data_IF_443181986086
#
_entry.id   IF_443181986086
#
_cell.length_a   1.000
_cell.length_b   1.000
_cell.length_c   1.000
_cell.angle_alpha   90.00
_cell.angle_beta   90.00
_cell.angle_gamma   90.00
#
_symmetry.space_group_name_H-M   'P 1'
#
loop_
_entity.id
_entity.type
_entity.pdbx_description
1 polymer ?
#
# COMPACT_ATOMS: atom_id res chain seq x y z
N UNK A 1 9.67 -12.70 18.55
CA UNK A 1 8.43 -12.23 19.38
C UNK A 1 8.08 -11.99 18.27
N UNK A 2 6.88 -12.54 17.96
CA UNK A 2 6.17 -12.04 16.61
C UNK A 2 4.66 -11.88 17.37
N UNK A 3 4.42 -10.94 17.06
CA UNK A 3 3.05 -9.93 17.46
C UNK A 3 2.23 -10.07 16.72
N UNK A 4 0.97 -10.35 16.82
CA UNK A 4 0.18 -10.37 15.68
C UNK A 4 -0.09 -9.44 14.68
N UNK A 5 0.24 -9.14 13.83
CA UNK A 5 0.31 -8.18 13.04
C UNK A 5 -1.67 -7.52 12.49
N UNK A 6 -2.13 -8.46 12.87
CA UNK A 6 -3.34 -7.91 13.38
C UNK A 6 -3.73 -6.95 14.78
N UNK A 7 -2.88 -6.64 15.33
CA UNK A 7 -3.22 -6.42 16.31
C UNK A 7 -3.15 -4.71 16.04
N UNK A 8 -2.07 -4.12 15.35
CA UNK A 8 -1.97 -2.81 15.11
C UNK A 8 -3.24 -1.79 14.01
N UNK A 9 -3.55 -3.12 13.22
CA UNK A 9 -4.32 -2.71 12.27
C UNK A 9 -6.43 -2.75 12.97
N UNK A 10 -6.08 -3.26 14.20
CA UNK A 10 -7.30 -2.55 14.80
C UNK A 10 -7.42 -1.52 15.21
N UNK A 11 -6.25 -0.25 15.18
CA UNK A 11 -6.44 0.83 16.26
C UNK A 11 -6.66 1.98 14.98
N UNK A 12 -6.38 1.90 13.86
CA UNK A 12 -6.99 2.85 12.59
C UNK A 12 -7.81 3.11 12.70
N UNK A 13 -8.39 4.32 12.99
CA UNK A 13 -9.75 5.05 12.92
C UNK A 13 -10.25 4.91 11.70
N UNK A 14 -11.88 4.81 11.93
CA UNK A 14 -12.76 4.42 10.78
C UNK A 14 -12.65 6.28 10.02
N UNK A 15 -12.54 7.36 10.12
CA UNK A 15 -12.54 8.56 9.75
C UNK A 15 -10.52 8.60 9.08
N UNK A 16 -9.86 7.79 8.91
CA UNK A 16 -8.50 8.35 8.45
C UNK A 16 -8.52 8.53 6.67
N UNK A 17 -8.57 9.53 6.52
CA UNK A 17 -8.33 9.90 5.16
C UNK A 17 -7.30 9.74 4.38
N UNK A 18 -6.24 9.67 4.77
CA UNK A 18 -4.89 8.96 4.87
C UNK A 18 -4.09 8.02 5.52
N UNK A 19 -4.05 6.70 4.93
CA UNK A 19 -3.34 5.28 5.51
C UNK A 19 -2.13 5.23 4.43
N UNK A 20 -0.93 5.06 5.52
CA UNK A 20 0.67 4.72 5.39
C UNK A 20 0.71 3.18 5.75
N UNK A 21 1.01 2.34 4.92
CA UNK A 21 1.85 1.16 5.47
C UNK A 21 3.15 0.78 4.72
N UNK A 22 3.87 -0.03 5.31
CA UNK A 22 5.16 -0.99 4.19
C UNK A 22 4.24 -1.46 3.27
N UNK A 23 3.83 -2.47 3.47
CA UNK A 23 3.54 -3.42 2.90
C UNK A 23 1.92 -3.01 2.12
N UNK A 24 1.90 -3.67 0.50
CA UNK A 24 0.78 -3.01 0.05
C UNK A 24 -0.32 -3.93 0.66
N UNK A 25 -1.63 -3.74 0.10
CA UNK A 25 -2.86 -4.78 -0.13
C UNK A 25 -2.68 -5.60 -0.78
N UNK A 26 -3.19 -6.72 -0.32
CA UNK A 26 -3.37 -7.95 -1.26
C UNK A 26 -4.28 -7.41 -3.06
N UNK A 27 -3.67 -7.53 -3.85
CA UNK A 27 -3.92 -7.30 -5.30
C UNK A 27 -3.90 -6.06 -5.59
N UNK A 28 -3.32 -5.39 -5.17
CA UNK A 28 -3.46 -3.79 -5.49
C UNK A 28 -1.45 -3.84 -5.38
N UNK A 29 -1.15 -3.61 -6.87
CA UNK A 29 0.22 -2.73 -6.68
C UNK A 29 1.40 -4.01 -6.18
N UNK A 30 0.94 -4.97 -5.79
CA UNK A 30 1.61 -6.03 -4.76
C UNK A 30 1.92 -7.18 -5.68
N UNK A 31 2.01 -7.16 -6.98
CA UNK A 31 2.70 -8.29 -8.03
C UNK A 31 4.02 -7.66 -8.32
N UNK A 32 5.11 -9.45 -8.03
CA UNK A 32 6.09 -9.48 -8.62
C UNK A 32 6.33 -10.85 -9.08
N UNK A 33 6.49 -11.14 -10.72
CA UNK A 33 6.92 -12.34 -11.39
C UNK A 33 5.86 -13.28 -10.78
N UNK A 34 4.36 -12.57 -11.45
CA UNK A 34 3.42 -13.74 -11.32
C UNK A 34 2.63 -14.30 -9.96
N UNK A 35 2.98 -13.80 -8.72
CA UNK A 35 2.50 -13.46 -7.80
C UNK A 35 2.10 -12.46 -6.75
N UNK A 36 1.58 -12.39 -5.85
CA UNK A 36 1.22 -11.30 -5.08
C UNK A 36 1.70 -11.14 -3.99
N UNK A 37 1.72 -10.61 -3.11
CA UNK A 37 2.72 -10.25 -1.92
C UNK A 37 1.79 -9.33 -1.03
N UNK A 38 0.89 -8.86 -1.28
CA UNK A 38 0.42 -7.90 -0.39
C UNK A 38 -0.68 -8.47 0.41
N UNK A 39 -0.45 -7.67 1.92
CA UNK A 39 -1.52 -7.94 2.94
C UNK A 39 -3.35 -8.28 2.98
N UNK A 40 -3.49 -9.44 2.72
CA UNK A 40 -4.72 -9.73 2.80
C UNK A 40 -5.89 -8.72 3.67
N UNK A 41 -5.23 -9.22 4.93
CA UNK A 41 -5.80 -8.72 6.43
C UNK A 41 -5.81 -7.19 6.10
N UNK A 42 -4.82 -6.19 5.39
CA UNK A 42 -4.70 -4.95 5.13
C UNK A 42 -5.78 -4.18 3.92
N UNK A 43 -6.06 -5.57 2.91
CA UNK A 43 -6.89 -5.33 2.10
C UNK A 43 -8.41 -5.09 2.59
N UNK A 44 -9.04 -6.33 3.43
CA UNK A 44 -9.80 -6.28 4.17
C UNK A 44 -10.33 -4.89 5.09
N UNK A 45 -9.25 -4.69 5.42
CA UNK A 45 -8.99 -3.24 6.47
C UNK A 45 -9.69 -2.01 5.66
N UNK A 46 -9.21 -1.87 3.87
CA UNK A 46 -9.54 -0.74 3.67
C UNK A 46 -10.75 -0.92 3.11
N UNK A 47 -11.83 -2.36 2.85
CA UNK A 47 -13.43 -2.25 2.70
C UNK A 47 -13.80 -1.30 4.05
N UNK A 48 -13.24 -1.18 5.70
CA UNK A 48 -13.80 -0.91 6.52
C UNK A 48 -13.44 0.87 6.29
N UNK A 49 -12.28 1.22 6.56
CA UNK A 49 -11.91 2.43 6.48
C UNK A 49 -12.09 3.51 5.56
N UNK A 50 -11.84 2.89 4.09
CA UNK A 50 -12.21 3.43 2.65
C UNK A 50 -11.34 4.76 3.07
N UNK A 51 -10.30 4.87 2.89
CA UNK A 51 -8.97 6.25 2.82
C UNK A 51 -9.13 6.93 1.77
N UNK A 52 -9.03 8.16 1.37
CA UNK A 52 -8.97 8.73 0.15
C UNK A 52 -7.64 8.42 -0.50
N UNK A 53 -6.65 8.08 0.34
CA UNK A 53 -5.16 8.01 -0.06
C UNK A 53 -4.74 6.59 0.54
N UNK A 54 -3.84 5.97 0.26
CA UNK A 54 -3.66 4.65 0.80
C UNK A 54 -1.67 5.09 0.04
N UNK A 55 -1.03 4.81 0.95
CA UNK A 55 0.48 5.29 0.66
C UNK A 55 1.31 4.09 1.28
N UNK A 56 1.87 3.02 0.12
CA UNK A 56 2.73 2.13 0.45
C UNK A 56 3.86 2.17 0.00
N UNK A 57 4.97 0.63 -0.26
CA UNK A 57 6.02 0.48 -1.10
C UNK A 57 6.62 -0.47 -0.23
N UNK A 58 7.39 -1.47 -0.60
CA UNK A 58 7.92 -2.58 -0.61
C UNK A 58 7.91 -3.64 -1.80
N UNK A 59 6.71 -3.20 -2.96
CA UNK A 59 7.08 -3.91 -4.13
C UNK A 59 7.26 -3.34 -4.91
N UNK A 60 9.43 -3.67 -5.81
CA UNK A 60 9.98 -2.47 -6.14
C UNK A 60 9.20 -2.57 -7.69
N UNK A 61 9.07 -4.07 -8.27
CA UNK A 61 8.50 -4.07 -9.54
C UNK A 61 6.83 -3.51 -9.94
N UNK A 62 6.60 -3.00 -8.73
CA UNK A 62 5.02 -2.60 -8.59
C UNK A 62 5.21 -1.05 -8.42
N UNK A 63 6.26 -0.97 -8.36
CA UNK A 63 6.12 1.05 -8.21
C UNK A 63 4.99 1.65 -8.90
N UNK A 64 4.27 2.78 -8.43
CA UNK A 64 3.13 3.24 -9.37
C UNK A 64 1.92 3.58 -8.63
N UNK A 65 0.93 4.18 -9.45
CA UNK A 65 -0.46 4.31 -9.05
C UNK A 65 -1.31 3.71 -9.41
N UNK A 66 -2.38 3.48 -8.57
CA UNK A 66 -3.94 3.11 -9.09
C UNK A 66 -4.71 3.56 -7.81
N UNK A 67 -5.36 3.75 -9.17
CA UNK A 67 -6.93 5.11 -9.02
C UNK A 67 -8.06 3.93 -8.68
N UNK A 68 -8.52 3.37 -8.02
CA UNK A 68 -10.11 2.90 -7.49
C UNK A 68 -10.81 4.29 -7.41
N UNK A 69 -12.06 3.82 -6.93
CA UNK A 69 -13.28 4.68 -7.46
C UNK A 69 -13.27 5.77 -6.28
N UNK A 70 -12.95 5.01 -4.64
CA UNK A 70 -12.92 5.60 -3.68
C UNK A 70 -11.87 5.93 -2.65
N UNK A 71 -10.44 4.79 -3.48
CA UNK A 71 -9.28 4.99 -3.01
C UNK A 71 -8.52 5.14 -4.26
N UNK A 72 -7.10 5.78 -3.85
CA UNK A 72 -5.78 6.30 -4.53
C UNK A 72 -5.15 4.97 -3.51
N UNK A 73 -4.62 4.30 -4.91
CA UNK A 73 -3.27 3.99 -4.53
C UNK A 73 -2.10 4.44 -4.60
N UNK A 74 -0.75 4.20 -3.89
CA UNK A 74 0.41 4.56 -4.43
C UNK A 74 1.62 4.26 -3.77
N UNK A 75 2.14 3.07 -4.45
CA UNK A 75 3.76 2.40 -4.81
C UNK A 75 4.49 3.39 -4.72
N UNK A 76 4.97 3.49 -3.76
CA UNK A 76 6.70 4.36 -3.93
C UNK A 76 7.51 4.00 -3.78
N UNK A 77 7.85 2.69 -4.16
CA UNK A 77 9.30 2.00 -4.06
C UNK A 77 10.21 2.72 -5.72
N UNK A 78 10.92 3.60 -4.87
CA UNK A 78 11.80 4.40 -6.13
C UNK A 78 12.87 3.38 -6.68
N UNK A 79 13.03 2.79 -5.89
CA UNK A 79 14.20 1.93 -6.14
C UNK A 79 13.84 0.58 -6.49
N UNK A 80 14.97 0.25 -7.69
CA UNK A 80 14.61 -1.20 -8.06
C UNK A 80 15.39 -2.23 -7.20
N UNK A 81 15.37 -3.84 -7.88
CA UNK A 81 16.03 -4.77 -7.66
C UNK A 81 17.32 -4.34 -7.31
N UNK A 82 18.06 -3.95 -7.80
CA UNK A 82 19.73 -3.34 -7.84
C UNK A 82 20.21 -2.10 -7.41
N UNK A 83 18.80 -1.30 -6.33
CA UNK A 83 19.11 -0.50 -5.62
C UNK A 83 19.75 0.72 -6.51
N UNK A 84 19.12 1.20 -7.51
CA UNK A 84 19.37 2.25 -8.04
C UNK A 84 17.70 3.05 -8.12
N UNK A 85 17.50 3.97 -8.45
CA UNK A 85 16.78 5.03 -8.58
C UNK A 85 15.95 4.49 -9.56
N UNK A 86 14.54 4.34 -10.19
CA UNK A 86 14.16 4.40 -11.16
C UNK A 86 12.73 4.60 -10.95
N UNK A 87 12.29 5.80 -10.15
CA UNK A 87 11.02 5.95 -10.15
C UNK A 87 10.99 7.71 -9.49
N UNK A 88 9.79 8.50 -9.59
CA UNK A 88 10.08 9.93 -9.25
C UNK A 88 9.33 10.14 -8.60
N UNK A 89 9.00 11.07 -7.35
CA UNK A 89 7.96 11.19 -6.05
C UNK A 89 6.85 11.55 -6.75
N UNK A 90 5.88 11.06 -6.14
CA UNK A 90 4.14 11.05 -6.35
C UNK A 90 3.80 12.48 -5.87
N UNK A 91 3.02 13.53 -6.37
CA UNK A 91 2.12 14.51 -5.75
C UNK A 91 0.95 14.22 -5.42
N UNK A 92 0.42 14.34 -4.52
CA UNK A 92 -1.13 13.82 -4.34
C UNK A 92 -2.16 15.02 -3.10
N UNK A 93 -3.04 15.40 -4.42
CA UNK A 93 -4.02 16.10 -4.01
C UNK A 93 -5.29 15.51 -2.86
N UNK A 94 -5.54 15.94 -1.81
CA UNK A 94 -6.75 15.86 -0.71
C UNK A 94 -7.95 16.95 -0.34
#
# INVERSE_FOLDING_TARGET
MHEDPTHYYREIPSDTDVLITHEPPYEVLDEAGGFHYGSRILHTLLLKVTPRLHLFGHIHKAYGLHKAPEITFSNAALLNEQYNLHGEGFVHEI
#
